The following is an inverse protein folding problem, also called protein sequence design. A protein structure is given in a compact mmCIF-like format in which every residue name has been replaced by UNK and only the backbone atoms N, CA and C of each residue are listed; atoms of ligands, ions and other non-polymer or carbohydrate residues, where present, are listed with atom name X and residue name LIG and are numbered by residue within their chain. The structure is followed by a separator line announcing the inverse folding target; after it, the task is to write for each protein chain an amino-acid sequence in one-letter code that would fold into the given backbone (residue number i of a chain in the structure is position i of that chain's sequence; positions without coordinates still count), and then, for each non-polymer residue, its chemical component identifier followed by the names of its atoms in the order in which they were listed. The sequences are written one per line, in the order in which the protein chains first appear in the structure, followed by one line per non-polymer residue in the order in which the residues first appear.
data_IF_519514585467
#
_entry.id   IF_519514585467
#
_cell.length_a   1.000
_cell.length_b   1.000
_cell.length_c   1.000
_cell.angle_alpha   90.00
_cell.angle_beta   90.00
_cell.angle_gamma   90.00
#
_symmetry.space_group_name_H-M   'P 1'
#
loop_
_entity.id
_entity.type
_entity.pdbx_description
1 polymer ?
#
# COMPACT_ATOMS: atom_id res chain seq x y z
N UNK A 1 -15.22 24.75 -4.71
CA UNK A 1 -14.57 23.37 -3.36
C UNK A 1 -12.65 23.36 -3.44
N UNK A 2 -12.29 23.65 -2.92
CA UNK A 2 -10.90 23.96 -2.24
C UNK A 2 -10.66 22.31 -2.72
N UNK A 3 -10.13 21.73 -3.21
CA UNK A 3 -9.11 20.74 -3.55
C UNK A 3 -8.30 20.54 -2.02
N UNK A 4 -8.75 19.68 -1.43
CA UNK A 4 -7.47 20.31 0.42
C UNK A 4 -6.37 19.57 -0.16
N UNK A 5 -5.42 19.87 -0.37
CA UNK A 5 -4.01 19.92 -0.63
C UNK A 5 -4.03 18.70 0.58
N UNK A 6 -3.66 17.31 0.02
CA UNK A 6 -3.54 15.64 1.03
C UNK A 6 -1.53 16.61 1.35
N UNK A 7 -1.31 15.82 2.71
CA UNK A 7 -0.37 16.04 3.42
C UNK A 7 1.12 16.00 2.48
N UNK A 8 1.58 17.12 2.56
CA UNK A 8 3.12 17.73 1.63
C UNK A 8 4.15 17.20 2.82
N UNK A 9 5.03 16.56 1.85
CA UNK A 9 6.08 15.76 2.34
C UNK A 9 7.26 15.91 1.52
N UNK A 10 7.81 17.46 1.14
CA UNK A 10 8.42 17.15 -0.09
C UNK A 10 10.12 16.52 0.90
N UNK A 11 10.51 16.76 1.61
CA UNK A 11 11.81 16.15 2.11
C UNK A 11 11.66 15.05 2.35
N UNK A 12 10.66 14.02 2.29
CA UNK A 12 10.36 12.69 2.49
C UNK A 12 10.37 12.03 1.44
N UNK A 13 9.51 12.44 0.18
CA UNK A 13 9.42 12.20 -0.83
C UNK A 13 10.70 12.47 -1.76
N UNK A 14 11.84 13.28 -1.24
CA UNK A 14 13.15 13.53 -2.31
C UNK A 14 14.16 12.22 -1.42
N UNK A 15 14.09 11.97 -0.45
CA UNK A 15 15.19 11.06 0.17
C UNK A 15 14.17 10.15 0.40
N UNK A 16 13.29 9.58 -0.10
CA UNK A 16 12.08 7.96 0.25
C UNK A 16 12.97 7.00 -0.67
N UNK A 17 12.92 7.28 -1.97
CA UNK A 17 14.08 6.43 -3.17
C UNK A 17 15.17 5.81 -2.83
N UNK A 18 15.97 7.18 -2.68
CA UNK A 18 17.49 6.78 -2.22
C UNK A 18 18.03 6.00 -0.68
N UNK A 19 16.82 6.12 0.07
CA UNK A 19 17.20 5.26 1.72
C UNK A 19 16.87 4.03 1.36
N UNK A 20 15.19 4.06 0.69
CA UNK A 20 14.91 2.83 0.48
C UNK A 20 15.28 1.76 -0.53
N UNK A 21 16.03 2.46 -1.57
CA UNK A 21 16.42 1.41 -2.89
C UNK A 21 16.77 0.54 -2.62
N UNK A 22 17.62 0.30 -1.76
CA UNK A 22 18.26 -1.24 -1.11
C UNK A 22 17.80 -2.09 -0.84
N UNK A 23 16.75 -1.79 -0.21
CA UNK A 23 15.69 -2.53 0.60
C UNK A 23 14.64 -2.70 -0.37
N UNK A 24 14.31 -1.95 -1.37
CA UNK A 24 13.28 -2.32 -2.43
C UNK A 24 13.87 -3.23 -3.07
N UNK A 25 15.48 -3.43 -3.62
CA UNK A 25 16.35 -4.34 -4.45
C UNK A 25 15.91 -5.61 -3.74
N UNK A 26 16.20 -5.52 -2.53
CA UNK A 26 16.83 -6.53 -1.60
C UNK A 26 15.93 -7.55 -0.95
N UNK A 27 14.98 -6.74 -0.71
CA UNK A 27 13.83 -7.30 0.75
C UNK A 27 12.70 -7.40 0.07
N UNK A 28 11.97 -6.11 -0.73
CA UNK A 28 10.89 -5.88 -1.02
C UNK A 28 10.59 -6.54 -2.24
N UNK A 29 11.27 -6.37 -3.24
CA UNK A 29 10.99 -6.92 -4.63
C UNK A 29 10.67 -7.91 -4.45
N UNK A 30 11.12 -9.79 -3.91
CA UNK A 30 9.92 -10.72 -4.11
C UNK A 30 8.58 -10.52 -3.50
N UNK A 31 8.44 -9.79 -2.37
CA UNK A 31 6.85 -9.82 -2.54
C UNK A 31 6.21 -8.60 -2.72
N UNK A 32 6.60 -8.05 -3.83
CA UNK A 32 5.69 -6.96 -4.77
C UNK A 32 5.69 -8.01 -5.93
N UNK A 33 6.30 -8.62 -6.75
CA UNK A 33 6.50 -9.44 -7.51
C UNK A 33 5.23 -10.41 -7.40
N UNK A 34 5.25 -10.90 -6.13
CA UNK A 34 3.79 -11.64 -5.45
C UNK A 34 3.07 -11.15 -6.31
N UNK A 35 2.51 -10.00 -5.32
CA UNK A 35 1.43 -9.00 -5.04
C UNK A 35 1.30 -9.25 -6.54
N UNK A 36 2.33 -8.90 -7.57
CA UNK A 36 1.89 -8.61 -9.04
C UNK A 36 1.52 -9.88 -10.35
N UNK A 37 1.45 -10.95 -9.49
CA UNK A 37 0.92 -12.51 -10.27
C UNK A 37 -0.63 -12.52 -10.55
N UNK A 38 -0.84 -12.95 -12.21
CA UNK A 38 -2.28 -13.55 -12.16
C UNK A 38 -3.16 -11.94 -11.81
N UNK A 39 -2.93 -10.56 -12.47
CA UNK A 39 -3.89 -9.83 -12.42
C UNK A 39 -5.07 -9.81 -13.24
N UNK A 40 -6.48 -9.43 -12.70
CA UNK A 40 -7.03 -9.34 -13.35
C UNK A 40 -6.92 -8.47 -14.29
N UNK A 41 -8.15 -7.89 -15.04
CA UNK A 41 -7.92 -6.68 -16.09
C UNK A 41 -7.89 -5.85 -15.44
N UNK A 42 -8.91 -5.04 -14.41
CA UNK A 42 -8.27 -4.00 -14.22
C UNK A 42 -7.75 -4.16 -12.35
N UNK A 43 -6.70 -3.02 -12.46
CA UNK A 43 -6.10 -3.03 -11.10
C UNK A 43 -5.76 -1.60 -10.42
N UNK A 44 -5.93 -1.85 -9.20
CA UNK A 44 -6.20 -0.29 -8.64
C UNK A 44 -4.76 -0.65 -7.48
N UNK A 45 -3.78 -0.30 -8.01
CA UNK A 45 -2.49 0.64 -6.85
C UNK A 45 -2.88 1.19 -5.65
N UNK A 46 -3.10 0.85 -4.59
CA UNK A 46 -3.74 1.96 -3.82
C UNK A 46 -2.05 2.36 -2.99
N UNK A 47 -2.58 4.27 -2.93
CA UNK A 47 -0.98 4.69 -2.49
C UNK A 47 0.28 4.63 -2.93
N UNK A 48 -0.12 4.78 -4.07
CA UNK A 48 1.53 4.70 -5.29
C UNK A 48 2.39 4.63 -4.70
N UNK A 49 2.77 6.11 -4.39
CA UNK A 49 4.11 6.70 -3.02
C UNK A 49 4.55 7.26 -4.57
N UNK A 50 5.86 7.13 -4.42
CA UNK A 50 6.58 7.14 -6.22
C UNK A 50 6.63 6.00 -7.36
N UNK A 51 5.53 5.46 -6.93
CA UNK A 51 4.88 4.03 -8.28
C UNK A 51 6.02 2.97 -8.03
N UNK A 52 6.37 2.53 -6.98
CA UNK A 52 7.02 1.71 -6.37
C UNK A 52 6.60 0.20 -6.59
N UNK A 53 5.33 0.20 -6.93
CA UNK A 53 5.04 -1.35 -7.54
C UNK A 53 4.89 -0.71 -9.28
N UNK A 54 4.93 0.20 -9.66
CA UNK A 54 5.09 0.26 -11.51
C UNK A 54 5.51 -0.61 -12.24
N UNK A 55 6.89 -1.15 -11.93
CA UNK A 55 7.80 -1.97 -12.66
C UNK A 55 6.96 -3.51 -12.43
N UNK A 56 6.27 -3.65 -11.56
CA UNK A 56 5.88 -5.31 -11.40
C UNK A 56 4.90 -5.11 -12.31
N UNK A 57 3.83 -3.98 -12.48
CA UNK A 57 2.57 -3.72 -13.10
C UNK A 57 3.05 -3.16 -14.82
N UNK A 58 4.01 -3.37 -15.25
CA UNK A 58 4.22 -2.72 -16.36
C UNK A 58 4.26 -4.22 -17.45
N UNK A 59 3.61 -4.51 -18.42
CA UNK A 59 3.24 -6.00 -19.36
C UNK A 59 2.23 -6.54 -18.45
N UNK A 60 1.64 -6.39 -17.81
CA UNK A 60 0.53 -7.35 -16.83
C UNK A 60 -0.80 -7.35 -18.14
N UNK A 61 -0.69 -5.90 -19.12
CA UNK A 61 -2.06 -6.49 -20.31
C UNK A 61 -3.37 -5.50 -19.26
N UNK A 62 -3.16 -5.61 -17.99
CA UNK A 62 -4.56 -4.54 -17.11
C UNK A 62 -4.75 -3.31 -17.19
N UNK A 63 -5.41 -3.13 -17.21
CA UNK A 63 -5.47 -1.48 -17.20
C UNK A 63 -5.39 -0.84 -15.74
N UNK A 64 -4.15 -0.47 -15.71
CA UNK A 64 -3.82 -0.01 -14.16
C UNK A 64 -4.84 1.59 -13.89
N UNK A 65 -4.73 1.75 -12.22
CA UNK A 65 -5.10 2.97 -12.23
C UNK A 65 -4.25 2.57 -10.69
N UNK A 66 -4.39 4.31 -10.17
CA UNK A 66 -3.31 4.05 -9.05
C UNK A 66 -3.77 5.53 -8.51
N UNK A 67 -3.78 5.84 -6.92
CA UNK A 67 -4.36 6.79 -6.05
C UNK A 67 -2.92 7.53 -4.86
N UNK A 68 -2.76 8.56 -4.91
CA UNK A 68 -2.18 9.03 -4.41
C UNK A 68 -1.78 10.32 -3.94
N UNK A 69 -2.36 10.74 -2.17
CA UNK A 69 -2.51 12.04 -1.83
C UNK A 69 -1.41 13.14 -2.37
N UNK A 70 -0.39 12.58 -1.85
CA UNK A 70 1.06 13.41 -1.70
C UNK A 70 1.21 13.77 -2.98
N UNK A 71 1.12 15.23 -3.44
CA UNK A 71 1.59 15.93 -4.44
C UNK A 71 2.96 16.13 -5.46
N UNK A 72 4.01 15.59 -4.38
CA UNK A 72 5.35 15.31 -4.63
C UNK A 72 5.62 13.86 -5.11
N UNK A 73 4.65 12.77 -4.28
CA UNK A 73 5.07 11.45 -4.48
C UNK A 73 4.58 10.99 -6.10
N UNK A 74 2.94 11.80 -5.76
CA UNK A 74 2.11 11.38 -7.15
C UNK A 74 3.04 12.08 -8.39
N UNK A 75 4.43 13.39 -8.29
CA UNK A 75 4.84 13.55 -9.16
C UNK A 75 5.69 12.59 -9.93
N UNK A 76 6.58 11.87 -8.92
CA UNK A 76 7.23 11.01 -9.04
C UNK A 76 6.69 9.74 -9.37
N UNK A 77 5.90 9.43 -8.93
CA UNK A 77 5.15 8.36 -9.64
C UNK A 77 4.69 8.47 -11.14
N UNK A 78 4.38 9.58 -11.12
CA UNK A 78 3.92 10.08 -12.92
C UNK A 78 4.96 10.14 -14.05
N UNK A 79 6.35 10.30 -13.33
CA UNK A 79 7.58 10.16 -14.19
C UNK A 79 8.11 8.96 -13.98
N UNK A 80 8.21 8.29 -13.26
CA UNK A 80 7.99 6.76 -13.07
C UNK A 80 7.53 5.68 -14.36
N UNK A 81 5.97 5.96 -14.17
CA UNK A 81 4.97 5.60 -15.24
C UNK A 81 5.65 6.02 -16.51
N UNK A 82 5.74 7.15 -16.71
CA UNK A 82 6.57 7.94 -18.06
C UNK A 82 7.78 7.00 -18.74
N UNK A 83 8.67 7.11 -17.60
CA UNK A 83 10.24 6.00 -17.76
C UNK A 83 9.96 4.58 -18.50
N UNK A 84 8.31 4.00 -18.02
CA UNK A 84 8.08 2.44 -17.86
C UNK A 84 7.47 2.03 -19.14
N UNK A 85 6.75 3.27 -19.59
CA UNK A 85 5.86 3.18 -20.75
C UNK A 85 4.66 2.38 -20.71
N UNK A 86 4.55 2.86 -19.23
CA UNK A 86 3.32 2.47 -18.26
C UNK A 86 2.03 3.68 -18.47
N UNK A 87 0.99 3.14 -18.99
CA UNK A 87 -0.45 4.12 -19.22
C UNK A 87 -0.97 3.51 -17.37
N UNK A 88 -0.85 4.43 -16.45
CA UNK A 88 -1.42 4.51 -15.24
C UNK A 88 -2.86 6.04 -15.22
N UNK A 89 -3.54 5.55 -14.79
CA UNK A 89 -4.90 6.33 -14.71
C UNK A 89 -4.18 6.91 -13.15
N UNK A 90 -3.56 7.75 -12.95
CA UNK A 90 -2.86 8.23 -11.16
C UNK A 90 -3.88 9.32 -10.80
N UNK A 91 -4.38 9.19 -9.71
CA UNK A 91 -5.68 10.51 -9.45
C UNK A 91 -5.19 10.63 -8.01
N UNK A 92 -4.93 11.91 -7.32
CA UNK A 92 -5.16 12.79 -5.87
C UNK A 92 -6.25 11.57 -5.16
N UNK A 93 -5.98 11.23 -4.33
CA UNK A 93 -7.09 10.36 -3.36
C UNK A 93 -6.81 10.34 -2.44
N UNK A 94 -7.09 10.07 -1.26
CA UNK A 94 -6.77 9.33 0.32
C UNK A 94 -8.10 8.00 0.15
N UNK A 95 -7.58 6.86 0.42
CA UNK A 95 -7.39 5.46 0.71
C UNK A 95 -9.05 5.09 1.29
N UNK A 96 -9.34 6.19 1.79
CA UNK A 96 -11.05 6.12 2.81
C UNK A 96 -12.02 7.41 2.08
N UNK A 97 -11.58 7.73 0.96
CA UNK A 97 -12.24 8.37 0.14
C UNK A 97 -11.81 8.48 -1.31
N UNK A 98 -12.14 6.93 -2.17
CA UNK A 98 -11.81 6.59 -3.24
C UNK A 98 -12.59 7.57 -4.91
N UNK A 99 -12.43 7.32 -5.75
CA UNK A 99 -13.06 8.45 -6.68
C UNK A 99 -13.45 7.67 -7.63
N UNK A 100 -13.74 6.27 -7.30
CA UNK A 100 -14.35 5.26 -8.02
C UNK A 100 -15.32 4.78 -7.68
N UNK A 101 -16.41 4.28 -8.54
CA UNK A 101 -17.78 3.74 -8.40
C UNK A 101 -17.44 2.05 -7.75
N UNK A 102 -18.35 1.66 -6.88
CA UNK A 102 -18.71 0.47 -6.85
C UNK A 102 -18.13 -0.60 -7.67
N UNK A 103 -17.55 -1.79 -7.09
CA UNK A 103 -17.69 -3.00 -8.06
C UNK A 103 -16.54 -2.59 -9.77
N UNK A 104 -15.67 -1.79 -9.58
CA UNK A 104 -14.80 -1.11 -10.12
C UNK A 104 -13.63 -2.44 -10.82
N UNK A 105 -12.68 -2.67 -9.41
CA UNK A 105 -11.48 -3.39 -9.60
C UNK A 105 -11.74 -4.84 -9.40
N UNK A 106 -10.81 -5.73 -10.54
CA UNK A 106 -10.79 -7.13 -9.98
C UNK A 106 -9.92 -7.66 -9.08
N UNK A 107 -8.64 -6.25 -8.86
CA UNK A 107 -7.74 -6.27 -8.09
C UNK A 107 -6.95 -4.75 -7.64
N UNK A 108 -7.19 -5.22 -6.43
CA UNK A 108 -6.34 -3.76 -5.56
C UNK A 108 -5.18 -4.25 -4.50
N UNK A 109 -4.38 -3.62 -4.86
CA UNK A 109 -2.80 -4.06 -4.34
C UNK A 109 -2.65 -2.82 -3.58
N UNK A 110 -2.09 -3.13 -1.65
CA UNK A 110 -1.61 -2.05 -1.10
C UNK A 110 -0.21 -2.53 -0.45
N UNK A 111 0.61 -1.79 -0.78
CA UNK A 111 2.39 -2.19 -0.35
C UNK A 111 2.94 -1.03 0.61
N UNK A 112 2.65 -1.36 1.75
CA UNK A 112 3.30 -0.16 3.00
C UNK A 112 2.55 0.89 2.72
N UNK A 113 1.11 1.06 2.75
CA UNK A 113 0.33 1.71 2.80
C UNK A 113 -0.56 2.00 4.12
N UNK A 114 -1.24 0.93 4.55
CA UNK A 114 -2.26 1.21 5.66
C UNK A 114 -1.02 1.15 7.26
N UNK A 115 0.12 1.17 6.99
CA UNK A 115 0.61 1.62 7.99
C UNK A 115 0.70 2.92 8.30
N UNK A 116 0.49 3.58 7.22
CA UNK A 116 0.40 5.52 7.08
C UNK A 116 -0.80 5.71 7.43
N UNK A 117 -1.73 5.43 7.06
CA UNK A 117 -3.34 5.36 6.53
C UNK A 117 -3.94 6.10 8.19
N UNK A 118 -4.74 7.49 8.47
CA UNK A 118 -5.07 8.04 9.50
C UNK A 118 -5.77 6.75 9.60
N UNK A 119 -7.34 6.61 8.98
CA UNK A 119 -8.45 5.70 8.90
C UNK A 119 -8.33 4.54 8.15
N UNK A 120 -8.10 3.85 8.75
CA UNK A 120 -7.77 2.46 7.86
C UNK A 120 -9.06 1.51 7.86
N UNK A 121 -9.49 1.84 8.95
CA UNK A 121 -11.22 1.00 9.05
C UNK A 121 -11.73 1.59 7.41
N UNK A 122 -12.06 2.90 7.42
CA UNK A 122 -12.93 3.05 6.21
C UNK A 122 -11.72 3.12 5.49
N UNK A 123 -10.50 3.17 5.17
CA UNK A 123 -9.89 2.84 4.11
C UNK A 123 -9.66 0.74 3.06
N UNK A 124 -10.36 0.24 4.80
CA UNK A 124 -10.54 -0.98 4.31
C UNK A 124 -11.92 -1.52 3.34
N UNK A 125 -13.05 -0.60 4.22
CA UNK A 125 -14.44 -0.29 3.65
C UNK A 125 -14.47 0.20 2.38
N UNK A 126 -13.73 1.15 1.68
CA UNK A 126 -13.54 1.66 0.63
C UNK A 126 -13.14 0.73 -0.10
N UNK A 127 -11.79 -0.31 0.43
CA UNK A 127 -11.23 -1.04 -0.69
C UNK A 127 -12.41 -2.43 -0.67
N UNK A 128 -12.93 -2.52 0.08
CA UNK A 128 -14.18 -3.47 -0.07
C UNK A 128 -15.01 -3.03 -1.36
N UNK A 129 -15.88 -1.84 -1.04
CA UNK A 129 -16.82 -1.22 -2.12
C UNK A 129 -16.08 -1.22 -3.26
N UNK A 130 -14.67 -0.77 -3.37
CA UNK A 130 -14.62 -0.41 -4.73
C UNK A 130 -14.34 -1.99 -5.57
N UNK A 131 -13.76 -2.97 -4.94
CA UNK A 131 -13.32 -4.53 -5.16
C UNK A 131 -14.77 -4.85 -5.66
N UNK A 132 -15.05 -5.71 -6.99
CA UNK A 132 -15.95 -6.31 -7.40
C UNK A 132 -16.18 -7.74 -6.52
N UNK A 133 -17.59 -8.32 -6.55
CA UNK A 133 -17.14 -9.79 -6.11
C UNK A 133 -16.96 -11.07 -6.45
N UNK A 134 -15.57 -11.16 -5.63
CA UNK A 134 -14.76 -12.24 -5.86
C UNK A 134 -13.39 -11.62 -6.32
N UNK A 135 -13.19 -10.40 -6.37
CA UNK A 135 -12.07 -9.44 -6.40
C UNK A 135 -11.30 -9.80 -5.36
N UNK A 136 -10.12 -9.34 -5.28
CA UNK A 136 -8.65 -9.85 -4.54
C UNK A 136 -8.05 -8.39 -3.76
N UNK A 137 -8.06 -8.14 -2.88
CA UNK A 137 -7.10 -7.33 -2.22
C UNK A 137 -6.17 -8.23 -1.60
N UNK A 138 -4.98 -7.36 -2.31
CA UNK A 138 -3.52 -8.11 -2.10
C UNK A 138 -2.49 -6.81 -1.33
N UNK A 139 -1.98 -7.28 -0.42
CA UNK A 139 -1.56 -6.61 0.44
C UNK A 139 0.28 -7.07 0.85
N UNK A 140 1.16 -6.09 1.23
CA UNK A 140 2.29 -6.48 1.74
C UNK A 140 2.57 -5.11 2.46
N UNK A 141 2.52 -5.10 4.39
CA UNK A 141 2.54 -4.02 5.02
C UNK A 141 3.52 -4.09 6.36
N UNK A 142 3.89 -3.57 6.66
CA UNK A 142 4.49 -3.36 7.88
C UNK A 142 3.23 -3.77 9.15
N UNK A 143 3.81 -4.42 10.42
CA UNK A 143 2.90 -4.59 11.36
C UNK A 143 3.33 -4.19 13.09
N UNK A 144 2.99 -4.71 14.01
CA UNK A 144 3.11 -4.62 15.41
C UNK A 144 3.74 -5.77 14.99
N UNK A 145 5.14 -6.46 15.69
CA UNK A 145 5.72 -7.28 16.44
C UNK A 145 5.21 -8.04 17.97
N UNK A 146 5.71 -8.51 18.30
CA UNK A 146 5.35 -9.33 19.84
C UNK A 146 6.42 -9.42 20.82
N UNK A 147 6.24 -9.38 21.94
CA UNK A 147 7.48 -9.16 23.03
C UNK A 147 7.96 -8.00 23.25
N UNK A 148 9.06 -8.12 23.58
CA UNK A 148 10.40 -7.26 23.65
C UNK A 148 10.52 -6.51 22.31
N UNK A 149 10.20 -7.13 21.14
CA UNK A 149 10.50 -6.21 19.91
C UNK A 149 9.04 -5.19 19.99
N UNK A 150 8.03 -5.72 20.41
CA UNK A 150 6.75 -4.62 20.42
C UNK A 150 7.07 -3.75 21.52
N UNK A 151 8.08 -3.63 22.24
CA UNK A 151 8.42 -2.81 23.26
C UNK A 151 9.13 -1.91 22.90
N UNK A 152 10.36 -2.10 22.02
CA UNK A 152 10.94 -1.07 21.07
C UNK A 152 10.38 -0.71 20.10
N UNK A 153 9.33 -1.16 19.42
CA UNK A 153 8.73 -0.69 18.20
C UNK A 153 8.01 0.83 18.88
N UNK A 154 7.66 0.20 20.55
CA UNK A 154 6.64 1.59 20.92
C UNK A 154 7.59 2.81 21.18
N UNK A 155 8.47 1.81 21.85
CA UNK A 155 9.42 3.12 22.38
C UNK A 155 9.77 4.57 21.17
N UNK A 156 10.41 3.51 20.09
CA UNK A 156 10.79 4.62 18.87
C UNK A 156 9.27 5.15 17.82
N UNK A 157 8.50 4.84 18.44
CA UNK A 157 7.46 4.59 17.33
C UNK A 157 7.17 6.39 17.35
N UNK A 158 7.33 7.41 18.36
CA UNK A 158 6.70 8.68 18.23
C UNK A 158 7.96 9.40 17.31
N UNK A 159 9.05 9.08 17.53
CA UNK A 159 10.19 9.91 16.22
C UNK A 159 10.24 8.76 15.10
N UNK A 160 9.85 7.71 14.70
CA UNK A 160 9.45 6.98 13.45
C UNK A 160 8.76 7.79 12.70
N UNK A 161 7.13 7.97 13.32
CA UNK A 161 5.80 8.67 13.10
C UNK A 161 6.16 9.68 12.51
N UNK A 162 7.45 10.64 12.88
CA UNK A 162 7.64 12.07 12.27
C UNK A 162 8.94 11.78 10.99
N UNK A 163 9.74 10.45 11.15
CA UNK A 163 10.70 10.76 9.92
C UNK A 163 10.35 9.76 8.46
N UNK A 164 9.05 8.53 8.98
CA UNK A 164 8.78 7.33 8.58
C UNK A 164 7.62 7.72 7.57
N UNK A 165 6.70 9.31 7.30
CA UNK A 165 6.16 9.29 6.12
C UNK A 165 4.99 9.34 7.10
N UNK A 166 4.52 8.89 8.17
CA UNK A 166 3.14 8.98 8.99
C UNK A 166 3.16 7.45 9.56
N UNK A 167 4.37 6.60 9.64
CA UNK A 167 4.48 4.99 9.24
C UNK A 167 4.28 4.74 11.09
N UNK A 168 2.87 3.83 11.37
CA UNK A 168 2.74 3.62 12.52
C UNK A 168 2.80 1.91 12.78
N UNK A 169 4.80 1.93 13.14
CA UNK A 169 5.35 0.98 14.05
C UNK A 169 4.25 -0.60 14.44
N UNK A 170 3.61 0.28 15.41
CA UNK A 170 2.53 -0.77 16.08
C UNK A 170 1.19 -1.25 15.82
N UNK A 171 0.93 -0.81 14.53
CA UNK A 171 -0.28 -1.02 14.08
C UNK A 171 -0.47 -2.94 13.86
N UNK A 172 -1.65 -3.29 14.23
CA UNK A 172 -1.89 -4.41 14.04
C UNK A 172 -3.29 -4.66 12.42
N UNK A 173 -2.70 -4.38 11.62
CA UNK A 173 -3.20 -4.02 10.13
C UNK A 173 -3.50 -5.81 9.72
N UNK A 174 -2.96 -7.13 9.80
CA UNK A 174 -3.39 -8.41 10.41
C UNK A 174 -4.52 -8.25 10.63
N UNK A 175 -4.62 -8.06 12.20
CA UNK A 175 -6.35 -8.23 12.60
C UNK A 175 -7.52 -7.93 12.36
N UNK A 176 -6.98 -6.04 11.79
CA UNK A 176 -7.99 -5.99 10.89
C UNK A 176 -8.42 -6.37 9.81
N UNK A 177 -7.31 -7.05 8.90
CA UNK A 177 -7.75 -7.40 7.69
C UNK A 177 -8.42 -9.03 7.44
N UNK A 178 -8.12 -9.54 8.51
CA UNK A 178 -8.68 -10.92 9.16
C UNK A 178 -10.40 -10.87 9.92
N UNK A 179 -10.56 -9.57 10.47
CA UNK A 179 -11.92 -9.71 10.75
C UNK A 179 -12.67 -8.87 9.69
N UNK A 180 -12.46 -8.09 8.92
CA UNK A 180 -13.05 -7.59 7.90
C UNK A 180 -14.46 -8.72 7.37
N UNK A 181 -15.71 -8.52 7.54
CA UNK A 181 -16.52 -9.16 7.04
C UNK A 181 -17.02 -8.97 5.44
N UNK A 182 -16.48 -8.46 4.69
CA UNK A 182 -16.62 -8.31 3.28
C UNK A 182 -15.42 -9.07 2.70
N UNK A 183 -14.27 -9.77 3.48
CA UNK A 183 -13.58 -10.39 3.08
C UNK A 183 -13.29 -12.03 3.58
N UNK A 184 -12.82 -12.98 2.47
CA UNK A 184 -12.74 -14.28 3.02
C UNK A 184 -11.01 -14.24 2.98
N UNK A 185 -10.39 -14.35 3.96
CA UNK A 185 -8.26 -14.55 3.53
C UNK A 185 -8.36 -16.13 2.96
N UNK A 186 -8.13 -15.59 1.93
CA UNK A 186 -7.55 -16.92 0.80
C UNK A 186 -5.78 -17.20 1.48
N UNK A 187 -5.13 -15.91 1.72
CA UNK A 187 -3.69 -16.00 2.10
C UNK A 187 -2.99 -15.04 3.44
N UNK A 188 -2.91 -15.22 4.50
CA UNK A 188 -2.42 -14.12 5.53
C UNK A 188 -0.84 -14.90 5.67
N UNK A 189 0.64 -14.38 5.39
CA UNK A 189 1.39 -14.52 5.87
C UNK A 189 2.62 -13.84 6.75
N UNK A 190 2.60 -14.39 8.01
CA UNK A 190 4.14 -13.04 8.99
C UNK A 190 5.48 -12.98 8.18
N UNK A 191 6.12 -12.38 7.45
CA UNK A 191 7.42 -12.34 6.94
C UNK A 191 8.26 -11.58 7.95
N UNK A 192 9.31 -12.32 8.59
CA UNK A 192 10.71 -11.66 9.09
C UNK A 192 11.41 -10.68 7.79
N UNK A 193 11.06 -9.11 7.46
CA UNK A 193 11.84 -8.26 6.88
C UNK A 193 12.48 -7.68 7.22
N UNK A 194 13.99 -7.40 6.76
CA UNK A 194 15.27 -6.21 7.58
C UNK A 194 15.50 -6.41 8.89
N UNK A 195 15.48 -5.35 9.60
CA UNK A 195 15.84 -5.63 11.21
C UNK A 195 14.68 -4.43 12.15
N UNK A 196 14.65 -4.86 13.58
CA UNK A 196 13.72 -4.51 14.27
C UNK A 196 14.42 -3.12 14.26
N UNK A 197 13.25 -1.46 14.55
CA UNK A 197 12.09 -1.76 14.56
C UNK A 197 10.71 -2.16 13.58
N UNK A 198 11.76 -2.09 12.07
CA UNK A 198 10.51 -2.10 10.83
C UNK A 198 10.56 -3.62 10.50
N UNK A 199 10.26 -4.42 11.25
CA UNK A 199 9.91 -6.09 10.96
C UNK A 199 9.08 -6.22 12.19
N UNK A 200 7.79 -6.82 12.14
CA UNK A 200 7.64 -8.03 10.80
C UNK A 200 6.89 -7.49 9.58
N UNK A 201 6.66 -7.60 8.68
CA UNK A 201 5.83 -7.90 7.79
C UNK A 201 4.95 -8.96 7.36
N UNK A 202 3.21 -8.41 7.23
CA UNK A 202 2.56 -9.43 6.52
C UNK A 202 1.92 -9.16 5.33
N UNK A 203 2.34 -10.47 4.42
CA UNK A 203 1.79 -10.11 3.50
C UNK A 203 0.33 -11.23 3.08
N UNK A 204 -0.07 -10.87 2.11
CA UNK A 204 -1.79 -11.58 1.74
C UNK A 204 -2.47 -11.47 0.72
N UNK A 205 -3.94 -12.17 0.72
CA UNK A 205 -4.88 -11.58 -0.57
C UNK A 205 -6.02 -12.02 0.50
N UNK A 206 -6.91 -11.19 0.06
CA UNK A 206 -8.26 -11.05 0.69
C UNK A 206 -8.94 -11.03 -0.76
N UNK A 207 -10.44 -12.12 -0.71
CA UNK A 207 -11.09 -12.26 -1.54
C UNK A 207 -12.50 -11.72 -1.06
N UNK A 208 -12.96 -10.55 -2.41
CA UNK A 208 -14.49 -9.84 -1.74
C UNK A 208 -15.48 -11.05 -1.79
N UNK A 209 -16.23 -11.09 -0.68
CA UNK A 209 -17.74 -12.08 -0.65
C UNK A 209 -18.30 -11.37 -1.89
N UNK A 210 -19.28 -12.56 -1.98
CA UNK A 210 -20.18 -12.20 -2.86
C UNK A 210 -21.67 -11.38 -2.95
#
# INVERSE_FOLDING_TARGET
MTVSDGPDHPLFAAIYDPVTAVAERTLLRPHRQYLARDLGETVLDLGAGTGAMFPFLAGSGSAIHAVEPDGHMRRQAAERARSLGLAVALRSAGAADLPYADDTFDTVIASMVFCTIGDPEGALDEVARVLEPGGEFRFLEHVADDGWRERVQRAVAPLWRRLAGGCHLTRRTAALFAAHPAFDVLELERRTLGVTPIRPFVRGRLRKRA
#
